data_IF_109904796513
#
_entry.id   IF_109904796513
#
_cell.length_a   1.000
_cell.length_b   1.000
_cell.length_c   1.000
_cell.angle_alpha   90.00
_cell.angle_beta   90.00
_cell.angle_gamma   90.00
#
_symmetry.space_group_name_H-M   'P 1'
#
loop_
_entity.id
_entity.type
_entity.pdbx_description
1 polymer ?
#
# COMPACT_ATOMS: atom_id res chain seq x y z
N UNK A 1 32.32 -2.04 21.78
CA UNK A 1 31.96 -0.89 22.42
C UNK A 1 31.15 -0.31 21.80
N UNK A 2 31.17 0.66 20.74
CA UNK A 2 30.38 1.81 19.80
C UNK A 2 29.05 1.00 19.48
N UNK A 3 28.76 -0.60 19.25
CA UNK A 3 27.90 -0.95 18.53
C UNK A 3 26.90 -1.16 19.77
N UNK A 4 27.62 -1.76 20.93
CA UNK A 4 27.00 -1.87 22.58
C UNK A 4 26.52 -0.29 22.85
N UNK A 5 26.82 0.46 22.59
CA UNK A 5 26.40 1.67 22.96
C UNK A 5 25.04 2.18 22.06
N UNK A 6 25.28 1.55 20.85
CA UNK A 6 24.35 2.26 20.06
C UNK A 6 22.68 1.67 20.31
N UNK A 7 22.83 0.37 20.79
CA UNK A 7 21.91 -0.69 21.27
C UNK A 7 20.92 -0.46 22.47
N UNK A 8 22.05 0.33 23.42
CA UNK A 8 21.56 0.39 24.91
C UNK A 8 20.96 1.72 24.64
N UNK A 9 21.26 2.60 23.85
CA UNK A 9 20.55 4.06 23.61
C UNK A 9 19.83 3.65 22.64
N UNK A 10 18.96 2.89 21.90
CA UNK A 10 17.99 2.38 21.00
C UNK A 10 17.11 1.84 22.13
N UNK A 11 17.19 1.06 22.91
CA UNK A 11 16.36 0.16 24.26
C UNK A 11 16.28 1.29 25.08
N UNK A 12 16.97 2.25 25.38
CA UNK A 12 16.07 3.41 26.59
C UNK A 12 15.30 4.22 25.29
N UNK A 13 15.49 4.38 24.89
CA UNK A 13 14.73 4.94 23.59
C UNK A 13 12.95 4.63 23.75
N UNK A 14 13.28 3.43 23.01
CA UNK A 14 12.43 2.62 22.63
C UNK A 14 10.92 2.06 23.73
N UNK A 15 11.73 2.09 25.68
CA UNK A 15 11.63 1.67 26.62
C UNK A 15 10.67 3.04 26.88
N UNK A 16 11.11 4.27 26.57
CA UNK A 16 11.11 5.92 26.87
C UNK A 16 9.17 5.69 25.92
N UNK A 17 9.27 5.55 24.88
CA UNK A 17 8.37 5.47 23.70
C UNK A 17 6.88 4.75 24.30
N UNK A 18 7.24 3.26 24.74
CA UNK A 18 6.38 2.57 25.25
C UNK A 18 5.86 2.44 26.54
N UNK A 19 6.77 3.57 27.62
CA UNK A 19 6.10 4.15 28.65
C UNK A 19 4.61 5.21 28.35
N UNK A 20 5.05 6.13 27.13
CA UNK A 20 3.95 7.04 26.81
C UNK A 20 2.34 6.60 26.79
N UNK A 21 2.52 5.02 26.03
CA UNK A 21 1.36 4.15 25.69
C UNK A 21 1.05 3.22 26.71
N UNK A 22 1.71 3.64 27.55
CA UNK A 22 1.22 3.00 28.94
C UNK A 22 1.14 0.60 29.32
N UNK A 23 2.64 0.49 27.96
CA UNK A 23 2.55 -0.59 28.15
C UNK A 23 2.80 -1.57 29.45
N UNK A 24 2.08 -2.27 29.81
CA UNK A 24 2.33 -3.24 31.10
C UNK A 24 3.51 -4.07 31.06
N UNK A 25 4.06 -4.28 31.97
CA UNK A 25 4.98 -5.33 31.81
C UNK A 25 6.71 -5.07 31.97
N UNK A 26 7.74 -5.80 31.89
CA UNK A 26 9.11 -5.11 32.00
C UNK A 26 9.51 -5.54 30.75
N UNK A 27 10.66 -4.52 29.75
CA UNK A 27 10.51 -4.42 28.64
C UNK A 27 11.76 -5.66 28.53
N UNK A 28 11.84 -6.31 27.99
CA UNK A 28 13.05 -7.77 27.50
C UNK A 28 14.10 -7.33 26.58
N UNK A 29 13.61 -6.91 25.09
CA UNK A 29 14.53 -6.81 23.89
C UNK A 29 13.63 -6.21 23.11
N UNK A 30 14.42 -5.67 21.89
CA UNK A 30 14.13 -5.23 21.17
C UNK A 30 14.40 -5.99 19.51
N UNK A 31 13.59 -5.91 18.64
CA UNK A 31 14.72 -6.66 17.41
C UNK A 31 13.93 -5.95 15.90
N UNK A 32 14.88 -5.54 15.10
CA UNK A 32 14.41 -4.25 13.92
C UNK A 32 14.01 -5.28 13.22
N UNK A 33 12.55 -4.33 12.05
CA UNK A 33 12.17 -5.00 11.08
C UNK A 33 13.03 -4.35 10.39
N UNK A 34 13.27 -4.99 9.10
CA UNK A 34 13.90 -3.96 8.33
C UNK A 34 12.86 -4.59 6.75
N UNK A 35 11.89 -5.18 7.07
CA UNK A 35 11.32 -5.00 6.05
C UNK A 35 9.97 -3.52 5.69
N UNK A 36 10.46 -2.81 4.83
CA UNK A 36 9.65 -1.64 4.42
C UNK A 36 10.65 -0.75 4.40
N UNK A 37 10.59 0.79 3.64
CA UNK A 37 11.28 1.27 3.32
C UNK A 37 11.17 2.96 4.01
N UNK A 38 10.14 2.91 4.11
CA UNK A 38 9.80 4.85 4.50
C UNK A 38 9.76 4.79 5.86
N UNK A 39 9.32 3.57 7.20
CA UNK A 39 9.25 3.97 8.57
C UNK A 39 10.66 3.05 8.99
N UNK A 40 10.76 3.60 10.21
CA UNK A 40 11.97 2.72 11.18
C UNK A 40 10.88 1.98 12.16
N UNK A 41 10.66 0.27 12.16
CA UNK A 41 9.82 -0.61 12.56
C UNK A 41 10.48 -1.66 13.26
N UNK A 42 10.29 -1.67 14.72
CA UNK A 42 10.98 -1.99 15.83
C UNK A 42 9.55 -3.51 16.42
N UNK A 43 9.94 -4.27 16.69
CA UNK A 43 9.33 -5.41 17.06
C UNK A 43 9.73 -5.43 18.67
N UNK A 44 9.25 -4.98 19.55
CA UNK A 44 9.76 -4.92 21.55
C UNK A 44 8.90 -5.70 21.89
N UNK A 45 9.15 -6.27 22.97
CA UNK A 45 8.99 -7.59 23.93
C UNK A 45 8.91 -7.52 25.28
N UNK A 46 7.53 -7.65 25.79
CA UNK A 46 7.52 -7.07 27.24
C UNK A 46 7.37 -8.09 27.78
N UNK A 47 7.56 -8.64 29.57
CA UNK A 47 7.09 -9.58 30.27
C UNK A 47 6.30 -9.06 31.34
N UNK A 48 4.50 -9.76 31.12
CA UNK A 48 3.82 -9.38 32.08
C UNK A 48 2.91 -10.45 32.66
N UNK A 49 1.99 -10.49 33.34
CA UNK A 49 1.11 -10.89 34.01
C UNK A 49 -0.20 -11.28 32.69
N UNK A 50 -0.21 -12.59 32.83
CA UNK A 50 -1.37 -12.74 31.94
C UNK A 50 -2.97 -12.63 32.15
N UNK A 51 -3.52 -11.72 31.52
CA UNK A 51 -4.85 -11.49 32.10
C UNK A 51 -5.85 -12.32 31.82
N UNK A 52 -5.58 -13.65 31.40
CA UNK A 52 -6.16 -14.82 31.07
C UNK A 52 -5.78 -15.72 32.16
N UNK A 53 -4.94 -16.37 32.69
CA UNK A 53 -3.99 -16.54 34.02
C UNK A 53 -3.08 -16.02 34.81
N UNK A 54 -4.11 -15.36 35.79
CA UNK A 54 -3.51 -15.05 37.10
C UNK A 54 -2.22 -15.36 37.48
N UNK A 55 -1.01 -14.66 37.65
CA UNK A 55 -0.51 -15.22 38.45
C UNK A 55 0.88 -15.96 37.34
N UNK A 56 0.84 -16.18 36.30
CA UNK A 56 1.58 -16.73 35.26
C UNK A 56 2.03 -15.34 34.40
N UNK A 57 3.13 -15.50 34.14
CA UNK A 57 4.19 -14.70 32.82
C UNK A 57 4.02 -14.64 31.89
N UNK A 58 3.59 -13.84 30.99
CA UNK A 58 4.09 -14.01 29.76
C UNK A 58 4.56 -12.72 29.25
N UNK A 59 4.97 -13.23 27.59
CA UNK A 59 5.98 -13.04 26.98
C UNK A 59 4.55 -11.73 26.10
N UNK A 60 4.91 -10.23 25.63
CA UNK A 60 3.52 -10.12 24.42
C UNK A 60 4.76 -8.84 23.92
N UNK A 61 4.47 -8.95 22.35
CA UNK A 61 5.06 -8.32 21.71
C UNK A 61 4.35 -7.25 21.15
N UNK A 62 4.96 -5.88 20.57
CA UNK A 62 4.46 -4.95 19.76
C UNK A 62 5.27 -4.54 19.25
N UNK A 63 4.64 -3.59 18.26
CA UNK A 63 5.25 -3.08 17.04
C UNK A 63 5.61 -1.15 17.26
N UNK A 64 6.86 -0.75 17.74
CA UNK A 64 6.81 0.32 17.49
C UNK A 64 7.51 0.94 16.40
N UNK A 65 7.22 1.86 15.42
CA UNK A 65 7.43 2.68 14.37
C UNK A 65 7.89 4.11 14.72
N UNK A 66 9.40 4.48 14.13
CA UNK A 66 9.38 5.90 13.99
C UNK A 66 9.04 6.28 12.65
N UNK A 67 8.08 7.09 12.76
CA UNK A 67 7.47 7.60 11.14
C UNK A 67 8.32 8.93 10.71
N UNK A 68 8.38 8.22 9.32
CA UNK A 68 9.52 9.49 8.58
C UNK A 68 8.40 10.45 8.00
N UNK A 69 8.92 11.58 8.97
CA UNK A 69 7.91 12.91 8.77
C UNK A 69 8.42 13.92 7.22
N UNK A 70 9.94 13.18 6.90
CA UNK A 70 9.52 13.55 5.47
C UNK A 70 9.03 12.92 4.42
N UNK A 71 8.77 11.94 4.34
CA UNK A 71 8.07 11.15 3.70
C UNK A 71 6.23 11.61 3.97
N UNK A 72 5.78 11.22 4.82
CA UNK A 72 4.62 11.89 5.66
C UNK A 72 4.51 13.63 6.19
N UNK A 73 4.29 14.24 5.38
CA UNK A 73 4.68 16.11 5.67
C UNK A 73 3.29 16.46 6.70
N UNK A 74 2.66 15.16 6.79
CA UNK A 74 1.47 15.66 7.95
C UNK A 74 0.67 13.99 8.82
N UNK A 75 2.11 13.95 9.57
CA UNK A 75 1.98 12.70 10.35
C UNK A 75 0.80 12.42 11.06
N UNK A 76 0.48 14.14 11.61
CA UNK A 76 -1.12 13.77 12.34
C UNK A 76 -2.18 13.10 11.88
N UNK A 77 -2.51 13.94 10.59
CA UNK A 77 -3.28 13.59 9.59
C UNK A 77 -3.44 12.57 9.26
N UNK A 78 -2.55 11.61 8.90
CA UNK A 78 -2.14 10.37 8.44
C UNK A 78 -2.46 9.60 10.32
N UNK A 79 -2.18 9.90 11.35
CA UNK A 79 -2.45 9.10 12.68
C UNK A 79 -4.51 9.26 12.43
N UNK A 80 -4.71 10.46 12.48
CA UNK A 80 -6.64 10.57 12.49
C UNK A 80 -6.85 9.50 11.41
N UNK A 81 -6.71 9.66 10.25
CA UNK A 81 -7.40 8.74 9.10
C UNK A 81 -7.12 7.12 10.15
N UNK A 82 -5.89 6.55 10.20
CA UNK A 82 -5.99 5.52 10.50
C UNK A 82 -6.66 5.34 11.88
N UNK A 83 -6.77 5.86 12.93
CA UNK A 83 -7.22 6.04 14.08
C UNK A 83 -9.08 5.81 13.72
N UNK A 84 -9.24 6.36 12.80
CA UNK A 84 -11.06 6.37 12.30
C UNK A 84 -11.19 4.98 11.74
N UNK A 85 -10.04 4.89 10.91
CA UNK A 85 -10.50 3.59 9.97
C UNK A 85 -10.48 2.42 10.74
N UNK A 86 -9.58 2.39 11.50
CA UNK A 86 -9.13 0.84 12.47
C UNK A 86 -10.21 1.09 13.47
N UNK A 87 -10.92 2.07 14.40
CA UNK A 87 -12.14 2.44 15.53
C UNK A 87 -13.35 1.93 14.74
N UNK A 88 -12.94 2.19 13.25
CA UNK A 88 -14.64 2.08 12.70
C UNK A 88 -14.62 0.44 12.27
N UNK A 89 -13.57 0.17 11.79
CA UNK A 89 -13.85 -1.59 11.49
C UNK A 89 -13.71 -2.13 13.09
N UNK A 90 -13.21 -2.07 13.39
CA UNK A 90 -13.43 -2.89 14.93
C UNK A 90 -14.71 -2.32 15.63
N UNK A 91 -15.46 -1.75 15.35
CA UNK A 91 -16.96 -1.20 15.98
C UNK A 91 -17.63 -2.37 14.55
N UNK A 92 -17.63 -2.27 13.81
CA UNK A 92 -17.80 -3.77 13.03
C UNK A 92 -17.84 -4.90 12.84
N UNK A 93 -16.81 -5.45 13.42
CA UNK A 93 -16.20 -6.55 13.82
C UNK A 93 -15.45 -7.10 14.86
N UNK A 94 -15.68 -6.49 16.08
CA UNK A 94 -14.94 -7.29 17.45
C UNK A 94 -14.04 -8.26 17.30
N UNK A 95 -14.47 -9.01 16.79
CA UNK A 95 -13.97 -10.56 17.01
C UNK A 95 -12.90 -10.86 16.16
N UNK A 96 -12.61 -9.70 15.10
CA UNK A 96 -11.65 -10.05 13.87
C UNK A 96 -10.25 -9.60 14.69
N UNK A 97 -9.24 -10.23 13.68
CA UNK A 97 -7.89 -10.07 13.75
C UNK A 97 -8.14 -8.76 13.20
N UNK A 98 -7.19 -7.32 13.66
CA UNK A 98 -7.41 -6.04 13.66
C UNK A 98 -5.91 -5.26 13.81
N UNK A 99 -5.43 -4.74 13.38
CA UNK A 99 -4.41 -3.53 13.75
C UNK A 99 -5.38 -2.68 14.89
N UNK A 100 -4.93 -2.56 16.18
CA UNK A 100 -5.18 -1.99 17.72
C UNK A 100 -4.03 -1.01 17.60
N UNK A 101 -4.09 0.73 17.24
CA UNK A 101 -3.08 1.37 17.62
C UNK A 101 -3.15 1.88 19.31
N UNK A 102 -2.30 1.84 20.20
CA UNK A 102 -2.21 2.17 21.61
C UNK A 102 -2.55 3.80 21.25
N UNK A 103 -3.32 4.17 22.41
CA UNK A 103 -3.26 5.29 23.15
C UNK A 103 -2.54 5.93 24.39
N UNK A 104 -1.70 7.32 24.04
CA UNK A 104 -1.57 7.46 25.21
C UNK A 104 -2.44 7.97 26.02
N UNK A 105 -1.75 8.95 27.28
CA UNK A 105 -2.60 9.27 28.51
C UNK A 105 -3.69 10.26 27.46
N UNK A 106 -2.97 11.29 27.12
CA UNK A 106 -3.88 12.05 26.06
C UNK A 106 -4.74 11.94 24.83
N UNK A 107 -4.54 10.37 24.88
CA UNK A 107 -5.62 9.72 23.60
C UNK A 107 -5.99 9.96 22.11
N UNK A 108 -4.14 10.55 22.37
CA UNK A 108 -3.28 10.08 20.87
C UNK A 108 -2.70 8.79 20.37
N UNK A 109 -3.05 8.37 19.62
CA UNK A 109 -2.30 6.92 18.86
C UNK A 109 -0.58 7.57 18.25
N UNK A 110 -0.33 8.28 18.73
CA UNK A 110 1.30 8.85 18.66
C UNK A 110 1.79 9.87 19.51
N UNK A 111 3.14 9.78 19.69
CA UNK A 111 4.25 10.80 20.47
C UNK A 111 4.82 11.78 19.32
N UNK A 112 4.74 12.83 19.46
CA UNK A 112 5.57 14.03 18.88
C UNK A 112 6.68 14.67 19.58
N UNK A 113 8.00 14.33 19.22
CA UNK A 113 8.44 15.44 20.44
C UNK A 113 10.05 15.48 19.43
N UNK A 114 10.77 15.80 20.43
CA UNK A 114 12.20 16.31 19.67
C UNK A 114 13.45 14.76 19.53
N UNK A 115 12.41 13.59 19.99
CA UNK A 115 12.81 11.96 19.24
C UNK A 115 12.63 11.84 17.80
N UNK A 116 11.71 12.35 17.51
CA UNK A 116 10.98 11.94 16.22
C UNK A 116 9.38 11.61 16.57
N UNK A 117 8.86 11.18 15.00
CA UNK A 117 7.20 10.69 15.58
C UNK A 117 7.01 9.83 15.54
N UNK A 118 6.40 8.94 16.90
CA UNK A 118 6.08 7.56 17.06
C UNK A 118 4.90 6.69 17.15
N UNK A 119 4.77 5.64 17.10
CA UNK A 119 3.51 5.32 17.38
C UNK A 119 3.21 3.83 17.18
N UNK A 120 2.58 3.43 18.51
CA UNK A 120 2.90 1.67 18.73
C UNK A 120 1.72 0.83 18.36
N UNK A 121 1.18 -0.10 18.00
CA UNK A 121 0.55 -0.93 17.83
C UNK A 121 0.82 -2.81 18.34
N UNK A 122 -0.47 -3.10 18.37
CA UNK A 122 0.03 -5.09 18.72
C UNK A 122 0.26 -5.66 17.24
N UNK A 123 1.51 -6.65 17.83
CA UNK A 123 2.30 -7.05 17.36
C UNK A 123 1.55 -8.60 16.76
N UNK A 124 0.97 -8.75 15.06
CA UNK A 124 0.11 -10.04 15.31
C UNK A 124 1.68 -11.16 14.73
N UNK A 125 1.24 -12.27 15.48
CA UNK A 125 2.27 -13.20 14.95
C UNK A 125 1.76 -13.31 13.07
N UNK A 126 2.53 -14.08 12.41
CA UNK A 126 2.42 -13.82 10.95
C UNK A 126 3.44 -13.90 10.00
N UNK A 127 2.99 -14.04 8.75
CA UNK A 127 3.89 -13.96 7.51
C UNK A 127 3.73 -13.08 6.36
N UNK A 128 4.61 -13.01 5.65
CA UNK A 128 3.89 -11.73 4.56
C UNK A 128 4.74 -12.55 3.42
N UNK A 129 4.52 -12.04 2.54
CA UNK A 129 4.79 -12.46 0.77
C UNK A 129 5.18 -11.16 0.16
N UNK A 130 6.44 -11.03 -0.46
CA UNK A 130 7.16 -10.10 -1.55
C UNK A 130 6.26 -10.63 -2.47
N UNK A 131 6.76 -11.70 -2.91
CA UNK A 131 6.14 -12.41 -4.33
C UNK A 131 5.91 -13.41 -3.92
N UNK A 132 4.72 -14.12 -4.79
CA UNK A 132 4.08 -15.65 -4.89
C UNK A 132 3.56 -16.26 -5.84
N UNK A 133 3.36 -17.21 -6.59
CA UNK A 133 2.70 -18.29 -7.50
C UNK A 133 2.05 -18.63 -6.80
N UNK A 134 1.42 -19.36 -5.43
CA UNK A 134 0.70 -19.46 -5.12
C UNK A 134 -0.50 -18.81 -5.05
N UNK A 135 -1.76 -19.32 -5.71
CA UNK A 135 -2.75 -18.51 -6.32
C UNK A 135 -3.96 -18.95 -5.08
N UNK A 136 -4.00 -19.62 -3.69
CA UNK A 136 -4.39 -19.70 -2.81
C UNK A 136 -3.89 -18.27 -2.09
N UNK A 137 -2.80 -18.42 -2.13
CA UNK A 137 -2.38 -16.83 -1.22
C UNK A 137 -3.00 -15.63 -1.77
N UNK A 138 -2.74 -15.71 -2.80
CA UNK A 138 -3.02 -14.53 -4.03
C UNK A 138 -4.41 -14.22 -3.93
N UNK A 139 -6.02 -15.25 -4.12
CA UNK A 139 -6.87 -15.27 -3.86
C UNK A 139 -7.08 -14.83 -2.13
N UNK A 140 -6.48 -15.61 -1.22
CA UNK A 140 -6.42 -14.64 0.12
C UNK A 140 -6.01 -13.04 0.29
N UNK A 141 -4.86 -13.04 -0.29
CA UNK A 141 -4.67 -10.94 -0.67
C UNK A 141 -5.99 -10.33 -1.05
N UNK A 142 -6.50 -10.83 -2.25
CA UNK A 142 -7.37 -9.94 -2.71
C UNK A 142 -8.73 -10.04 -1.85
N UNK A 143 -9.04 -11.23 -1.13
CA UNK A 143 -10.00 -11.22 0.21
C UNK A 143 -9.72 -10.57 0.88
N UNK A 144 -8.44 -10.19 1.43
CA UNK A 144 -8.31 -9.06 2.42
C UNK A 144 -8.77 -7.98 2.01
N UNK A 145 -8.15 -6.99 1.30
CA UNK A 145 -8.45 -6.12 0.46
C UNK A 145 -9.76 -5.70 0.18
N UNK A 146 -10.08 -6.44 -0.49
CA UNK A 146 -11.72 -7.05 -0.50
C UNK A 146 -12.86 -6.65 0.89
N UNK A 147 -12.31 -7.36 1.50
CA UNK A 147 -12.76 -7.05 3.02
C UNK A 147 -12.55 -6.12 3.22
N UNK A 148 -11.85 -5.25 3.74
CA UNK A 148 -11.36 -3.86 3.93
C UNK A 148 -12.08 -3.12 2.94
N UNK A 149 -12.16 -2.90 2.08
CA UNK A 149 -13.08 -2.52 0.94
C UNK A 149 -14.48 -2.44 1.88
N UNK A 150 -15.08 -3.62 2.04
CA UNK A 150 -16.26 -4.09 2.17
C UNK A 150 -16.84 -3.62 3.74
N UNK A 151 -15.82 -3.71 4.54
CA UNK A 151 -16.25 -3.01 6.04
C UNK A 151 -16.45 -1.30 6.20
N UNK A 152 -15.68 -0.63 5.20
CA UNK A 152 -15.92 0.50 4.63
C UNK A 152 -16.50 0.79 3.82
N UNK A 153 -17.27 0.20 3.36
CA UNK A 153 -18.63 0.71 2.06
C UNK A 153 -19.24 1.76 2.17
N UNK A 154 -19.55 2.10 3.64
CA UNK A 154 -20.32 2.83 4.46
C UNK A 154 -20.08 3.89 5.13
N UNK A 155 -18.43 3.83 5.31
CA UNK A 155 -18.18 5.23 6.10
C UNK A 155 -18.02 5.82 4.74
N UNK A 156 -18.07 7.59 5.57
CA UNK A 156 -18.09 8.52 4.25
C UNK A 156 -16.71 9.07 4.32
N UNK A 157 -16.04 8.88 3.22
CA UNK A 157 -14.42 8.95 3.10
C UNK A 157 -14.10 10.51 2.94
N UNK A 158 -15.25 11.54 3.18
CA UNK A 158 -14.82 12.92 3.39
C UNK A 158 -14.78 13.33 4.52
N UNK A 159 -14.37 12.29 5.79
CA UNK A 159 -13.89 12.82 6.75
C UNK A 159 -12.42 12.43 6.61
N UNK A 160 -12.00 11.89 6.54
CA UNK A 160 -10.96 11.49 6.36
C UNK A 160 -9.67 13.03 5.43
N UNK A 161 -8.56 12.82 5.53
CA UNK A 161 -8.33 13.69 5.25
C UNK A 161 -7.13 13.46 3.60
N UNK A 162 -6.96 14.41 2.72
CA UNK A 162 -5.79 13.72 1.91
C UNK A 162 -4.53 13.98 2.56
N UNK A 163 -3.92 12.91 2.57
CA UNK A 163 -2.48 13.26 3.15
C UNK A 163 -1.60 13.25 2.22
N UNK A 164 -1.96 12.72 1.34
CA UNK A 164 -0.73 13.00 0.35
C UNK A 164 -1.69 13.37 -0.90
N UNK A 165 -1.41 14.86 -1.46
CA UNK A 165 -2.37 15.37 -2.42
C UNK A 165 -2.25 14.80 -3.76
N UNK A 166 -2.94 14.57 -4.16
CA UNK A 166 -3.31 14.28 -5.68
C UNK A 166 -2.55 12.70 -6.02
N UNK A 167 -2.46 11.86 -5.05
CA UNK A 167 -1.52 11.03 -4.73
C UNK A 167 -1.72 9.82 -6.09
N UNK A 168 -3.13 9.19 -6.54
CA UNK A 168 -3.27 8.75 -8.18
C UNK A 168 -3.70 9.37 -8.82
N UNK A 169 -3.87 10.48 -8.89
CA UNK A 169 -4.27 11.72 -10.07
C UNK A 169 -3.69 11.29 -10.84
N UNK A 170 -4.06 10.82 -11.85
CA UNK A 170 -2.94 9.80 -13.15
C UNK A 170 -2.98 11.55 -14.27
N UNK A 171 -4.01 12.44 -14.50
CA UNK A 171 -4.13 13.53 -14.75
C UNK A 171 -2.81 14.33 -14.52
N UNK A 172 -2.74 14.71 -13.17
CA UNK A 172 -1.54 15.20 -12.64
C UNK A 172 -0.27 14.74 -13.40
N UNK A 173 -0.46 13.40 -13.05
CA UNK A 173 1.38 13.02 -13.00
C UNK A 173 1.75 12.97 -14.55
N UNK A 174 0.80 13.08 -15.81
CA UNK A 174 0.97 13.02 -16.84
C UNK A 174 1.42 14.67 -17.17
N UNK A 175 0.62 15.52 -16.29
CA UNK A 175 1.25 16.88 -16.59
C UNK A 175 2.26 17.49 -16.00
N UNK A 176 2.78 16.49 -14.80
CA UNK A 176 4.21 17.02 -14.21
C UNK A 176 5.24 16.19 -15.05
N UNK A 177 5.17 15.13 -15.78
CA UNK A 177 5.79 14.52 -17.18
C UNK A 177 5.99 15.29 -17.90
N UNK A 178 5.42 15.94 -18.15
CA UNK A 178 5.01 17.00 -19.70
C UNK A 178 6.36 18.13 -18.87
N UNK A 179 5.82 18.79 -18.00
CA UNK A 179 6.61 19.76 -17.63
C UNK A 179 8.00 19.32 -17.33
N UNK A 180 8.33 17.90 -17.05
CA UNK A 180 10.23 17.58 -17.03
C UNK A 180 10.39 17.68 -18.27
N UNK A 181 9.73 17.58 -19.20
CA UNK A 181 9.86 17.04 -20.52
C UNK A 181 10.51 18.23 -21.15
N UNK A 182 9.39 19.33 -20.84
CA UNK A 182 9.58 20.66 -21.24
C UNK A 182 11.01 21.22 -20.79
N UNK A 183 11.33 21.24 -19.40
CA UNK A 183 12.70 21.64 -18.68
C UNK A 183 13.60 20.88 -19.52
N UNK A 184 13.50 19.58 -19.37
CA UNK A 184 14.73 18.40 -19.51
C UNK A 184 16.23 18.90 -18.72
N UNK A 185 16.27 19.23 -17.54
CA UNK A 185 16.97 19.66 -16.40
C UNK A 185 18.25 18.82 -16.65
N UNK A 186 18.51 17.88 -16.95
CA UNK A 186 19.83 17.01 -17.56
C UNK A 186 19.96 16.22 -18.88
N UNK A 187 18.94 16.77 -19.79
CA UNK A 187 18.84 16.47 -21.28
C UNK A 187 19.45 14.97 -21.60
N UNK A 188 18.24 14.29 -20.99
CA UNK A 188 17.74 13.10 -21.14
C UNK A 188 16.52 12.71 -21.40
N UNK A 189 15.56 13.65 -22.46
CA UNK A 189 14.35 13.83 -23.33
C UNK A 189 14.77 13.02 -24.39
N UNK A 190 15.75 13.21 -25.15
CA UNK A 190 16.49 12.28 -26.24
C UNK A 190 16.94 10.83 -26.10
N UNK A 191 17.11 10.88 -25.22
CA UNK A 191 17.43 9.37 -25.22
C UNK A 191 15.88 8.64 -24.59
N UNK A 192 14.45 8.91 -24.35
CA UNK A 192 13.74 8.37 -23.85
C UNK A 192 12.52 8.67 -25.11
N UNK A 193 13.04 9.20 -26.33
CA UNK A 193 11.57 9.51 -27.01
C UNK A 193 10.30 8.40 -27.23
N UNK A 194 11.19 7.17 -27.09
CA UNK A 194 10.06 6.05 -27.39
C UNK A 194 8.91 5.98 -26.18
N UNK A 195 9.42 5.99 -25.25
CA UNK A 195 8.92 5.96 -23.96
C UNK A 195 7.94 7.13 -23.84
N UNK A 196 8.40 8.13 -24.09
CA UNK A 196 7.20 9.08 -23.88
C UNK A 196 6.45 9.14 -25.11
N UNK A 197 6.44 8.56 -26.07
CA UNK A 197 5.23 9.04 -27.84
C UNK A 197 4.53 7.64 -27.15
N UNK A 198 4.71 6.32 -26.81
CA UNK A 198 4.61 5.66 -26.22
C UNK A 198 3.08 5.73 -24.76
N UNK A 199 3.82 6.67 -23.75
CA UNK A 199 3.09 7.09 -23.05
C UNK A 199 1.83 8.17 -23.35
N UNK A 200 2.17 8.82 -23.68
CA UNK A 200 1.42 10.07 -24.64
C UNK A 200 -0.17 9.04 -25.86
N UNK A 201 0.43 8.48 -26.09
CA UNK A 201 -0.68 7.59 -27.09
C UNK A 201 -1.78 6.58 -26.51
N UNK A 202 -1.30 6.70 -24.88
CA UNK A 202 -2.02 5.96 -24.17
C UNK A 202 -2.90 6.60 -23.18
N UNK A 203 -2.33 8.12 -23.01
CA UNK A 203 -2.96 9.10 -22.13
C UNK A 203 -4.32 9.03 -22.02
N UNK A 204 -4.85 9.05 -23.23
CA UNK A 204 -6.50 9.52 -22.56
C UNK A 204 -7.24 7.88 -21.86
N UNK A 205 -6.65 6.64 -22.35
CA UNK A 205 -7.14 5.41 -21.47
C UNK A 205 -6.57 5.71 -20.45
N UNK A 206 -5.18 6.07 -20.39
CA UNK A 206 -4.88 5.87 -18.86
C UNK A 206 -5.69 6.94 -17.60
N UNK A 207 -5.82 7.88 -17.98
CA UNK A 207 -6.55 9.36 -17.59
C UNK A 207 -8.04 9.33 -17.06
N UNK A 208 -8.52 7.87 -17.87
CA UNK A 208 -10.17 7.45 -17.99
C UNK A 208 -10.47 7.50 -16.33
N UNK A 209 -9.93 6.81 -15.66
CA UNK A 209 -10.33 6.92 -14.07
C UNK A 209 -10.87 8.31 -13.44
N UNK A 210 -10.04 9.10 -13.40
CA UNK A 210 -9.99 9.98 -12.91
C UNK A 210 -10.60 11.32 -13.42
N UNK A 211 -10.62 11.38 -14.73
CA UNK A 211 -12.03 11.76 -15.53
C UNK A 211 -13.35 11.62 -15.15
N UNK A 212 -13.75 10.21 -14.74
CA UNK A 212 -14.75 10.02 -14.40
C UNK A 212 -14.98 9.98 -12.81
N UNK A 213 -14.02 10.39 -11.62
CA UNK A 213 -13.93 10.63 -10.49
C UNK A 213 -14.58 12.11 -10.63
N UNK A 214 -14.12 13.10 -11.70
CA UNK A 214 -14.16 14.32 -12.06
C UNK A 214 -15.96 14.67 -12.29
N UNK A 215 -16.03 13.75 -13.58
CA UNK A 215 -17.24 13.69 -14.04
C UNK A 215 -18.39 13.04 -13.31
N UNK A 216 -17.96 12.86 -11.67
CA UNK A 216 -18.95 12.27 -10.28
C UNK A 216 -19.73 11.14 -11.16
N UNK A 217 -18.76 10.09 -11.77
CA UNK A 217 -19.48 8.65 -12.32
C UNK A 217 -19.07 7.72 -11.17
N UNK A 218 -17.47 7.68 -11.04
CA UNK A 218 -16.73 7.21 -10.14
C UNK A 218 -16.60 7.93 -8.64
N UNK A 219 -17.55 7.52 -7.24
CA UNK A 219 -17.94 7.78 -6.53
C UNK A 219 -16.23 7.86 -5.46
N UNK A 220 -15.56 8.36 -4.41
CA UNK A 220 -14.61 8.54 -3.86
C UNK A 220 -15.12 7.22 -2.55
N UNK A 221 -14.03 6.32 -2.45
CA UNK A 221 -14.03 5.84 -1.23
C UNK A 221 -13.49 5.71 -0.22
N UNK A 222 -13.25 4.99 1.03
CA UNK A 222 -12.28 5.13 1.69
C UNK A 222 -10.86 3.63 0.63
N UNK A 223 -9.38 4.40 0.49
CA UNK A 223 -8.97 3.26 0.01
C UNK A 223 -7.67 3.11 1.03
N UNK A 224 -7.36 2.40 0.75
CA UNK A 224 -5.76 1.57 1.33
C UNK A 224 -4.26 2.64 0.41
N UNK A 225 -4.61 2.58 -1.02
CA UNK A 225 -3.74 3.28 -1.97
C UNK A 225 -2.50 2.70 -2.32
N UNK A 226 -1.79 1.89 -1.38
CA UNK A 226 -0.64 0.80 -1.43
C UNK A 226 -0.82 -0.73 -1.21
N UNK A 227 -1.64 -1.03 -2.04
CA UNK A 227 -2.01 -2.73 -1.66
C UNK A 227 -1.70 -4.00 -2.45
N UNK A 228 -0.14 -3.76 -1.88
CA UNK A 228 1.14 -4.43 -2.22
C UNK A 228 0.15 -6.02 -1.20
N UNK A 229 0.52 -7.30 -2.08
CA UNK A 229 0.58 -8.08 -1.53
C UNK A 229 1.09 -8.41 0.25
N UNK A 230 2.69 -8.09 0.27
CA UNK A 230 3.35 -7.82 1.54
C UNK A 230 2.49 -6.81 2.28
N UNK A 231 1.53 -5.85 2.27
CA UNK A 231 1.14 -5.21 3.05
C UNK A 231 -0.46 -5.94 3.47
N UNK A 232 -0.42 -7.76 3.51
CA UNK A 232 -1.50 -8.82 4.18
C UNK A 232 -0.83 -9.08 4.79
N UNK A 233 -1.12 -9.19 6.42
CA UNK A 233 -0.65 -10.75 7.02
C UNK A 233 -1.28 -11.73 7.27
N UNK A 234 -0.45 -12.64 6.80
CA UNK A 234 -1.09 -14.18 6.62
C UNK A 234 -1.31 -15.08 7.76
N UNK A 235 -1.95 -15.90 7.83
CA UNK A 235 -1.58 -17.35 9.00
C UNK A 235 -0.23 -17.93 8.65
N UNK A 236 0.60 -18.17 9.28
CA UNK A 236 1.87 -19.38 8.82
C UNK A 236 1.52 -20.20 8.65
N UNK A 237 0.44 -21.22 9.20
CA UNK A 237 0.38 -22.35 9.17
C UNK A 237 -0.70 -22.77 7.98
N UNK A 238 -1.91 -21.44 7.53
CA UNK A 238 -3.30 -22.32 6.84
C UNK A 238 -2.87 -20.94 5.63
N UNK A 239 -2.33 -20.31 5.69
CA UNK A 239 -2.03 -19.40 4.72
C UNK A 239 -3.61 -17.80 4.68
N UNK A 240 -4.58 -18.38 5.69
CA UNK A 240 -4.90 -17.29 5.69
C UNK A 240 -5.08 -15.73 5.93
N UNK A 241 -5.85 -15.09 4.80
CA UNK A 241 -4.96 -13.86 5.48
C UNK A 241 -6.21 -13.39 6.68
N UNK A 242 -4.91 -12.27 7.44
CA UNK A 242 -5.63 -12.13 8.90
C UNK A 242 -5.81 -10.84 8.93
N UNK A 243 -5.44 -9.46 8.51
CA UNK A 243 -4.97 -8.12 8.99
C UNK A 243 -4.43 -7.62 7.60
N UNK A 244 -4.84 -6.19 6.68
CA UNK A 244 -4.16 -5.71 5.79
C UNK A 244 -3.55 -4.59 7.33
N UNK A 245 -2.01 -4.13 6.67
CA UNK A 245 -1.30 -3.33 7.68
C UNK A 245 -1.04 -1.95 6.64
N UNK A 246 -0.11 -1.42 7.12
CA UNK A 246 0.70 0.11 6.32
C UNK A 246 -0.32 0.84 5.94
N UNK A 247 -1.02 1.29 6.81
CA UNK A 247 -2.61 1.94 6.50
C UNK A 247 -1.89 3.48 6.40
N UNK A 248 -0.80 4.09 6.28
CA UNK A 248 -0.24 5.44 5.96
C UNK A 248 -0.53 6.26 4.48
N UNK A 249 -1.17 5.58 3.80
CA UNK A 249 -2.13 6.09 2.68
C UNK A 249 -3.06 5.58 2.11
N UNK A 250 -4.20 5.28 3.75
CA UNK A 250 -5.53 5.54 3.37
C UNK A 250 -5.92 6.95 3.51
N UNK A 251 -6.91 7.04 2.63
CA UNK A 251 -7.43 8.75 2.73
C UNK A 251 -8.17 8.39 1.37
N UNK A 252 -8.99 9.57 0.89
CA UNK A 252 -10.16 9.19 0.54
C UNK A 252 -9.71 8.46 -1.31
N UNK A 253 -10.18 7.64 -2.22
CA UNK A 253 -9.59 7.28 -3.14
C UNK A 253 -10.54 6.33 -4.52
N UNK A 254 -10.57 6.29 -5.50
CA UNK A 254 -11.22 5.29 -6.21
C UNK A 254 -11.06 3.77 -5.59
N UNK A 255 -11.81 2.87 -5.78
CA UNK A 255 -11.51 1.59 -5.44
C UNK A 255 -10.65 0.82 -6.90
N UNK A 256 -11.04 1.25 -7.53
CA UNK A 256 -9.69 0.83 -8.75
C UNK A 256 -8.77 1.11 -8.64
N UNK A 257 -7.97 2.18 -7.60
CA UNK A 257 -7.07 2.03 -7.55
C UNK A 257 -6.59 1.08 -6.78
N UNK A 258 -7.04 0.72 -5.29
CA UNK A 258 -6.95 -0.54 -4.73
C UNK A 258 -6.71 -1.83 -5.34
N UNK A 259 -7.51 -1.92 -6.74
CA UNK A 259 -7.63 -3.08 -6.94
C UNK A 259 -6.37 -3.23 -8.20
N UNK A 260 -6.12 -2.20 -9.33
CA UNK A 260 -5.23 -1.77 -9.85
C UNK A 260 -3.95 -1.99 -9.40
N UNK A 261 -3.49 -1.59 -8.26
CA UNK A 261 -2.04 -1.32 -7.89
C UNK A 261 -1.92 -3.06 -7.31
N UNK A 262 -2.64 -3.38 -6.31
CA UNK A 262 -2.54 -5.01 -6.11
C UNK A 262 -2.52 -5.44 -7.40
N UNK A 263 -2.67 -5.79 -8.71
CA UNK A 263 -2.99 -6.47 -9.49
C UNK A 263 -1.60 -5.89 -10.40
N UNK A 264 -1.31 -4.92 -10.66
CA UNK A 264 -0.07 -4.58 -11.35
C UNK A 264 1.01 -4.93 -10.74
N UNK A 265 1.43 -5.01 -9.23
CA UNK A 265 2.04 -5.75 -7.97
C UNK A 265 2.48 -6.87 -8.27
N UNK A 266 1.22 -7.47 -8.33
CA UNK A 266 1.39 -9.41 -8.03
C UNK A 266 1.38 -9.85 -9.10
N UNK A 267 0.40 -9.49 -10.37
CA UNK A 267 0.23 -10.37 -11.61
C UNK A 267 1.59 -9.99 -12.81
N UNK A 268 2.48 -8.97 -12.18
CA UNK A 268 3.63 -9.08 -13.60
C UNK A 268 4.35 -10.57 -13.08
N UNK A 269 4.87 -10.92 -14.33
CA UNK A 269 5.46 -12.18 -14.60
C UNK A 269 7.11 -12.08 -14.25
N UNK A 270 7.83 -11.08 -13.94
CA UNK A 270 8.51 -9.84 -13.17
C UNK A 270 8.70 -8.88 -12.51
N UNK A 271 9.67 -8.99 -11.40
CA UNK A 271 9.46 -7.49 -10.61
C UNK A 271 9.34 -6.29 -11.11
N UNK A 272 9.52 -5.25 -10.44
CA UNK A 272 9.05 -4.07 -10.62
C UNK A 272 10.61 -3.25 -11.63
N UNK A 273 11.28 -3.41 -11.51
CA UNK A 273 12.61 -3.22 -12.00
C UNK A 273 13.32 -4.03 -12.50
N UNK A 274 12.94 -4.97 -12.76
CA UNK A 274 13.44 -6.03 -14.26
C UNK A 274 13.92 -5.75 -15.29
N UNK A 275 15.39 -5.88 -15.38
CA UNK A 275 15.97 -5.99 -17.04
C UNK A 275 15.19 -6.62 -17.91
N UNK A 276 14.72 -7.45 -17.38
CA UNK A 276 13.87 -8.57 -18.79
C UNK A 276 12.91 -8.10 -18.77
N UNK A 277 12.44 -7.02 -19.24
CA UNK A 277 11.35 -5.90 -20.23
C UNK A 277 10.32 -6.79 -20.95
N UNK A 278 10.66 -8.13 -21.48
CA UNK A 278 10.35 -8.90 -22.85
C UNK A 278 9.48 -9.83 -21.94
N UNK A 279 9.87 -10.20 -20.72
CA UNK A 279 9.37 -10.88 -20.07
C UNK A 279 8.22 -10.42 -19.01
N UNK A 280 8.24 -8.81 -19.00
CA UNK A 280 7.04 -8.18 -18.54
C UNK A 280 5.61 -8.53 -19.33
N UNK A 281 4.20 -8.68 -18.29
CA UNK A 281 3.32 -8.86 -19.15
C UNK A 281 2.46 -9.94 -17.52
N UNK A 282 1.03 -9.70 -17.88
CA UNK A 282 -0.29 -10.10 -16.88
C UNK A 282 -0.02 -11.43 -17.02
N UNK A 283 -0.13 -11.93 -15.52
CA UNK A 283 -0.60 -13.52 -15.29
C UNK A 283 -1.96 -13.57 -15.29
N UNK A 284 -2.60 -13.87 -16.13
CA UNK A 284 -3.97 -14.41 -16.20
C UNK A 284 -4.64 -15.12 -14.96
N UNK A 285 -4.04 -16.32 -14.47
CA UNK A 285 -4.43 -17.37 -13.26
C UNK A 285 -3.89 -16.32 -11.96
N UNK A 286 -2.80 -15.38 -11.57
CA UNK A 286 -2.69 -14.58 -10.70
C UNK A 286 -3.87 -13.39 -10.52
N UNK A 287 -4.02 -12.73 -11.58
CA UNK A 287 -5.24 -11.86 -11.93
C UNK A 287 -6.58 -12.81 -11.48
N UNK A 288 -7.03 -13.97 -12.23
CA UNK A 288 -8.46 -14.25 -11.79
C UNK A 288 -8.29 -14.29 -10.27
N UNK A 289 -7.53 -15.61 -9.76
CA UNK A 289 -7.11 -15.83 -8.59
C UNK A 289 -7.41 -14.63 -7.45
N UNK A 290 -6.95 -13.34 -7.78
CA UNK A 290 -6.89 -11.57 -7.01
C UNK A 290 -8.51 -11.53 -7.08
N UNK A 291 -8.41 -11.39 -8.62
CA UNK A 291 -9.88 -10.78 -8.30
C UNK A 291 -11.55 -11.62 -7.97
N UNK A 292 -11.65 -12.84 -7.87
CA UNK A 292 -11.88 -13.93 -7.17
C UNK A 292 -12.01 -13.36 -5.96
N UNK A 293 -11.08 -13.36 -5.15
CA UNK A 293 -11.20 -12.75 -3.73
C UNK A 293 -11.65 -11.41 -3.12
N UNK A 294 -10.92 -10.38 -4.04
CA UNK A 294 -11.74 -9.22 -4.15
C UNK A 294 -12.92 -8.96 -4.20
N UNK A 295 -13.60 -9.30 -5.18
CA UNK A 295 -14.89 -9.59 -5.46
C UNK A 295 -15.94 -9.85 -4.88
N UNK A 296 -15.31 -11.38 -4.15
CA UNK A 296 -15.98 -12.05 -3.12
C UNK A 296 -16.55 -11.37 -2.46
N UNK A 297 -15.93 -10.29 -1.91
CA UNK A 297 -16.82 -9.07 -0.66
C UNK A 297 -16.98 -8.27 -1.38
N UNK A 298 -16.89 -7.57 -2.16
CA UNK A 298 -16.85 -5.81 -3.22
C UNK A 298 -18.34 -6.07 -3.73
N UNK A 299 -18.39 -6.90 -4.70
CA UNK A 299 -19.36 -7.24 -5.87
C UNK A 299 -20.36 -6.61 -5.59
N UNK A 300 -21.19 -6.58 -4.19
CA UNK A 300 -22.92 -5.98 -3.80
C UNK A 300 -22.68 -4.62 -3.70
N UNK A 301 -21.14 -4.55 -3.38
CA UNK A 301 -21.21 -2.91 -2.59
C UNK A 301 -20.62 -2.07 -3.65
N UNK A 302 -20.16 -2.33 -4.56
CA UNK A 302 -19.29 -1.66 -5.79
C UNK A 302 -20.75 -1.54 -7.07
N UNK A 303 -20.82 0.29 -7.73
CA UNK A 303 -21.53 0.54 -8.39
C UNK A 303 -21.40 -0.35 -9.74
N UNK A 304 -22.47 -0.39 -10.50
CA UNK A 304 -21.99 -0.69 -11.72
C UNK A 304 -20.76 0.07 -12.73
N UNK A 305 -20.53 1.37 -12.85
CA UNK A 305 -19.19 1.92 -13.38
C UNK A 305 -17.89 1.18 -12.54
N UNK A 306 -17.91 1.04 -11.02
CA UNK A 306 -16.63 0.83 -10.26
C UNK A 306 -16.45 -0.19 -10.89
N UNK A 307 -17.12 -1.61 -11.15
CA UNK A 307 -16.95 -2.81 -11.74
C UNK A 307 -16.61 -2.59 -13.16
N UNK A 308 -17.26 -2.49 -13.67
CA UNK A 308 -16.57 -1.66 -15.16
C UNK A 308 -15.42 -1.15 -16.00
N UNK A 309 -14.61 -0.32 -14.51
CA UNK A 309 -13.73 0.13 -14.59
C UNK A 309 -12.69 -0.82 -13.94
N UNK A 310 -12.96 -2.18 -13.04
CA UNK A 310 -11.55 -2.81 -12.49
C UNK A 310 -10.49 -3.07 -13.22
N UNK A 311 -10.64 -3.48 -14.91
CA UNK A 311 -9.64 -4.16 -15.72
C UNK A 311 -9.37 -2.85 -16.07
N UNK A 312 -9.80 -1.59 -16.06
CA UNK A 312 -9.12 -0.32 -16.85
C UNK A 312 -7.88 0.14 -15.69
N UNK A 313 -8.45 0.04 -14.58
CA UNK A 313 -7.72 0.64 -13.12
C UNK A 313 -6.24 -0.30 -13.09
N UNK A 314 -6.70 -1.31 -14.06
CA UNK A 314 -5.10 -2.16 -13.87
C UNK A 314 -3.79 -1.24 -14.35
N UNK A 315 -4.50 -1.11 -15.91
CA UNK A 315 -3.84 0.15 -16.50
C UNK A 315 -3.53 1.36 -16.18
N UNK A 316 -4.81 1.96 -15.77
CA UNK A 316 -4.67 3.49 -15.16
C UNK A 316 -3.56 3.54 -14.49
N UNK A 317 -3.33 2.37 -13.30
CA UNK A 317 -2.03 2.47 -12.40
C UNK A 317 -0.75 2.27 -12.83
N UNK A 318 -0.78 1.59 -13.82
CA UNK A 318 0.54 1.12 -14.39
C UNK A 318 1.14 2.20 -14.90
N UNK A 319 0.41 2.85 -16.20
CA UNK A 319 0.96 3.88 -16.64
C UNK A 319 1.02 5.40 -15.89
N UNK A 320 0.68 5.17 -14.94
CA UNK A 320 0.72 6.34 -14.16
C UNK A 320 2.36 6.18 -13.19
N UNK A 321 2.30 4.60 -12.63
CA UNK A 321 3.56 4.56 -12.05
C UNK A 321 4.93 4.77 -13.11
N UNK A 322 4.29 4.61 -14.53
CA UNK A 322 5.38 4.72 -15.70
C UNK A 322 5.35 5.94 -16.20
N UNK A 323 5.06 6.78 -15.89
CA UNK A 323 4.66 8.24 -16.22
C UNK A 323 5.95 8.76 -15.13
N UNK A 324 5.38 8.57 -13.86
CA UNK A 324 6.38 8.72 -12.59
C UNK A 324 7.56 8.26 -12.85
N UNK A 325 7.67 7.05 -12.50
CA UNK A 325 9.34 6.83 -12.97
C UNK A 325 9.95 7.53 -13.98
N UNK A 326 9.31 7.96 -15.52
CA UNK A 326 10.13 8.34 -15.97
C UNK A 326 10.69 10.05 -16.16
N UNK A 327 9.19 10.33 -15.46
CA UNK A 327 9.55 11.73 -15.07
C UNK A 327 10.85 12.57 -14.42
N UNK A 328 10.98 11.35 -13.07
CA UNK A 328 11.63 11.61 -12.26
C UNK A 328 12.98 11.12 -12.66
N UNK A 329 13.27 10.35 -14.34
CA UNK A 329 14.86 9.93 -14.66
C UNK A 329 14.84 10.88 -15.08
N UNK A 330 14.05 11.54 -16.60
CA UNK A 330 14.25 12.69 -17.03
C UNK A 330 14.34 14.31 -15.98
N UNK A 331 14.19 14.31 -14.57
CA UNK A 331 14.74 15.00 -13.56
C UNK A 331 15.77 15.03 -13.39
N UNK A 332 16.38 13.75 -13.37
CA UNK A 332 17.54 13.25 -12.60
C UNK A 332 17.58 12.75 -11.69
N UNK A 333 16.49 11.40 -11.31
CA UNK A 333 16.47 10.62 -9.92
C UNK A 333 16.16 11.51 -8.57
N UNK A 334 15.79 12.09 -8.89
CA UNK A 334 15.27 13.60 -7.49
C UNK A 334 14.48 12.57 -6.22
N UNK A 335 13.54 11.89 -6.88
CA UNK A 335 12.10 11.71 -6.12
C UNK A 335 12.27 10.61 -5.51
N UNK A 336 12.54 9.13 -6.20
CA UNK A 336 12.84 7.52 -6.03
C UNK A 336 14.19 7.65 -5.57
N UNK A 337 14.62 6.53 -4.61
CA UNK A 337 15.67 5.98 -4.20
C UNK A 337 16.24 5.46 -5.01
N UNK A 338 16.87 5.45 -6.24
CA UNK A 338 17.70 4.46 -7.12
C UNK A 338 19.28 3.84 -6.64
N UNK A 339 19.40 2.42 -6.74
CA UNK A 339 20.23 1.89 -6.62
C UNK A 339 21.66 1.79 -7.54
N UNK A 340 21.07 2.51 -8.66
CA UNK A 340 22.13 2.31 -10.09
C UNK A 340 21.81 3.49 -10.95
N UNK A 341 22.37 3.96 -11.77
CA UNK A 341 22.14 4.68 -12.70
C UNK A 341 21.18 4.38 -13.76
N UNK A 342 20.41 4.80 -14.40
CA UNK A 342 19.24 4.42 -15.14
C UNK A 342 18.12 3.84 -14.26
N UNK A 343 18.30 3.07 -12.98
CA UNK A 343 16.89 2.21 -12.27
C UNK A 343 15.82 2.82 -12.79
N UNK A 344 15.47 4.67 -12.52
CA UNK A 344 13.90 4.59 -12.74
C UNK A 344 13.41 4.50 -14.60
N UNK A 345 14.16 4.45 -15.15
CA UNK A 345 14.19 4.38 -16.43
C UNK A 345 14.25 2.69 -17.21
N UNK A 346 14.85 2.23 -16.15
CA UNK A 346 14.18 0.19 -16.27
C UNK A 346 13.47 0.09 -15.36
N UNK A 347 12.35 0.95 -15.23
CA UNK A 347 11.62 0.54 -13.80
C UNK A 347 10.05 1.29 -15.19
N UNK A 348 10.45 2.46 -15.70
CA UNK A 348 9.34 2.94 -16.33
C UNK A 348 9.05 1.65 -18.02
N UNK A 349 10.55 1.61 -17.81
CA UNK A 349 10.47 0.53 -19.24
C UNK A 349 9.37 -1.11 -18.84
N UNK A 350 9.55 -1.43 -17.67
CA UNK A 350 9.29 -2.78 -17.22
C UNK A 350 7.75 -2.00 -16.95
N UNK A 351 7.35 -0.96 -16.29
CA UNK A 351 5.91 -0.90 -16.65
C UNK A 351 5.20 -0.50 -17.72
N UNK A 352 6.09 0.06 -18.65
CA UNK A 352 5.20 0.15 -19.95
C UNK A 352 5.14 -1.07 -20.71
N UNK A 353 6.11 -2.25 -20.50
CA UNK A 353 6.12 -3.34 -20.84
C UNK A 353 4.63 -4.46 -20.48
N UNK A 354 4.55 -4.02 -19.14
CA UNK A 354 3.51 -4.57 -18.31
C UNK A 354 2.15 -3.95 -19.11
N UNK A 355 2.01 -2.70 -19.52
CA UNK A 355 1.01 -1.90 -19.74
C UNK A 355 0.31 -2.21 -21.49
N UNK A 356 1.71 -2.25 -21.74
CA UNK A 356 1.08 -2.96 -23.17
C UNK A 356 0.96 -4.31 -23.27
N UNK A 357 1.16 -4.98 -22.51
CA UNK A 357 0.31 -6.32 -22.18
C UNK A 357 -0.99 -6.46 -22.11
N UNK A 358 -0.98 -5.12 -20.85
CA UNK A 358 -2.59 -5.25 -20.15
C UNK A 358 -3.54 -4.67 -21.62
N UNK A 359 -3.32 -3.88 -21.96
CA UNK A 359 -4.23 -3.60 -23.35
C UNK A 359 -4.17 -4.29 -24.63
N UNK A 360 -3.66 -5.49 -24.56
CA UNK A 360 -3.45 -6.84 -25.38
C UNK A 360 -4.66 -7.49 -24.82
N UNK A 361 -4.03 -8.09 -23.50
CA UNK A 361 -4.81 -8.53 -22.77
C UNK A 361 -6.36 -7.96 -22.08
N UNK A 362 -6.89 -6.68 -22.15
CA UNK A 362 -8.17 -6.27 -21.55
C UNK A 362 -9.15 -6.83 -21.60
N UNK A 363 -9.90 -7.32 -23.34
CA UNK A 363 -10.76 -7.93 -23.10
C UNK A 363 -11.13 -9.16 -22.14
N UNK A 364 -9.97 -10.20 -22.19
CA UNK A 364 -9.98 -11.40 -20.69
C UNK A 364 -9.80 -10.67 -20.03
N UNK A 365 -9.50 -9.56 -19.02
CA UNK A 365 -9.13 -9.06 -17.68
C UNK A 365 -10.91 -8.53 -17.82
N UNK A 366 -11.59 -8.50 -18.40
CA UNK A 366 -12.91 -7.73 -18.20
C UNK A 366 -13.65 -8.66 -18.10
N UNK A 367 -13.95 -9.49 -19.08
CA UNK A 367 -14.29 -11.37 -19.45
C UNK A 367 -14.27 -12.11 -17.74
N UNK A 368 -13.04 -12.37 -17.15
CA UNK A 368 -12.37 -12.73 -15.83
C UNK A 368 -13.68 -12.01 -14.86
N UNK A 369 -13.69 -10.81 -14.83
CA UNK A 369 -14.16 -9.57 -13.93
C UNK A 369 -15.67 -10.40 -13.70
N UNK A 370 -16.20 -9.84 -15.11
CA UNK A 370 -17.79 -10.44 -15.37
C UNK A 370 -18.33 -11.72 -15.00
N UNK A 371 -16.98 -12.18 -15.30
CA UNK A 371 -17.70 -14.44 -14.55
C UNK A 371 -16.95 -13.64 -13.22
N UNK A 372 -16.40 -13.56 -12.23
CA UNK A 372 -16.23 -13.27 -11.03
C UNK A 372 -17.79 -12.69 -10.45
N UNK A 373 -17.74 -11.70 -11.11
CA UNK A 373 -19.90 -11.03 -11.10
C UNK A 373 -20.92 -12.00 -10.40
N UNK A 374 -20.63 -12.62 -12.10
CA UNK A 374 -21.92 -13.30 -12.64
C UNK A 374 -21.82 -14.63 -11.68
N UNK A 375 -21.02 -15.33 -10.91
CA UNK A 375 -20.76 -16.28 -10.21
C UNK A 375 -21.60 -15.65 -8.63
N UNK A 376 -21.70 -14.84 -8.12
CA UNK A 376 -21.72 -14.33 -6.78
C UNK A 376 -23.34 -14.04 -6.92
#
# INVERSE_FOLDING_TARGET
MWEVSKKENLDRKLIEVCRHFRIPGEYQFCEEIKVGNVNKTYKVTFEGEDPKNPGNMRLKSYIVQSVNTFAFKNPVQVMDNIDKVTEYIHAKDPGRCALHYHHTADRKTYIFDKSGFWRLFNFIPSVTYSATENLQVIRNAGLAFGNFQMLLSDFDASQLHETIPDFHNTIKRYEQMEEQIAIDPVDRVKEVRAEIDWLESVKEQACKLTQLQLDGVLPLRVTHNDTKINNVLFDKDTDEALVVIDLDTVMPGLVGHDFGDAVRFAANFVEEDSLETEKAGVNMEIFRAFAEGFLSKTAKSLTQPELDTLALSCLALTCELATRFLADYIAGDVYFKTNYDEHNLVRARCQIALAKDMLKKMPQMESVIQDCVKKL
#
